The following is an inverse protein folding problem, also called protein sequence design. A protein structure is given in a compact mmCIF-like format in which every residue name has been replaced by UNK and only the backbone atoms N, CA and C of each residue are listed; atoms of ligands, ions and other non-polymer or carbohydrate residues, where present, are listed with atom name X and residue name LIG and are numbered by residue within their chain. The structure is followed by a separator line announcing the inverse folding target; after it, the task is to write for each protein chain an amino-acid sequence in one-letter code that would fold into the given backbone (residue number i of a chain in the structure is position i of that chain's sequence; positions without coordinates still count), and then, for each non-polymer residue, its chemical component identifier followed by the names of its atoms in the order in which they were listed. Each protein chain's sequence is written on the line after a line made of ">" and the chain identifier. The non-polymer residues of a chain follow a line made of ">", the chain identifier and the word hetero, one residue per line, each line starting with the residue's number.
data_IF_513478097539
#
_entry.id   IF_513478097539
#
_cell.length_a   1.000
_cell.length_b   1.000
_cell.length_c   1.000
_cell.angle_alpha   90.00
_cell.angle_beta   90.00
_cell.angle_gamma   90.00
#
_symmetry.space_group_name_H-M   'P 1'
#
loop_
_entity.id
_entity.type
_entity.pdbx_description
1 polymer ?
#
# COMPACT_ATOMS: atom_id res chain seq x y z
N UNK A 1 -53.03 -19.38 19.70
CA UNK A 1 -52.49 -20.19 18.64
C UNK A 1 -50.78 -19.69 18.75
N UNK A 2 -49.92 -20.04 19.28
CA UNK A 2 -48.75 -19.34 19.35
C UNK A 2 -47.69 -20.12 18.48
N UNK A 3 -46.71 -19.41 18.43
CA UNK A 3 -46.13 -19.74 17.22
C UNK A 3 -44.52 -18.72 17.48
N UNK A 4 -43.47 -19.19 18.36
CA UNK A 4 -42.34 -18.98 19.06
C UNK A 4 -41.29 -19.31 17.58
N UNK A 5 -40.80 -18.51 16.92
CA UNK A 5 -39.55 -18.56 16.09
C UNK A 5 -38.37 -18.47 16.73
N UNK A 6 -37.70 -19.10 17.52
CA UNK A 6 -36.50 -19.37 18.01
C UNK A 6 -34.92 -19.07 16.77
N UNK A 7 -34.42 -17.45 17.10
CA UNK A 7 -33.11 -17.17 16.82
C UNK A 7 -32.15 -18.58 17.07
N UNK A 8 -31.43 -19.01 16.20
CA UNK A 8 -30.08 -19.70 16.62
C UNK A 8 -28.99 -18.61 17.08
N UNK A 9 -29.21 -18.40 17.62
CA UNK A 9 -27.45 -17.48 18.04
C UNK A 9 -25.78 -18.72 18.01
N UNK A 10 -25.11 -18.55 17.17
CA UNK A 10 -24.08 -19.50 16.76
C UNK A 10 -23.07 -18.69 18.14
N UNK A 11 -22.44 -19.43 18.92
CA UNK A 11 -21.60 -19.25 19.95
C UNK A 11 -20.66 -18.71 19.30
N UNK A 12 -19.86 -17.79 19.66
CA UNK A 12 -18.64 -16.83 18.67
C UNK A 12 -17.50 -16.97 19.77
N UNK A 13 -17.24 -18.64 19.68
CA UNK A 13 -16.58 -19.39 20.39
C UNK A 13 -15.43 -20.53 19.96
N UNK A 14 -15.90 -20.24 18.29
CA UNK A 14 -14.91 -20.93 17.82
C UNK A 14 -13.67 -20.43 16.64
N UNK A 15 -13.85 -18.47 17.16
CA UNK A 15 -12.97 -17.72 16.60
C UNK A 15 -11.49 -18.15 17.68
N UNK A 16 -11.83 -18.17 18.79
CA UNK A 16 -10.90 -17.78 19.39
C UNK A 16 -9.79 -19.05 19.85
N UNK A 17 -10.25 -20.29 19.10
CA UNK A 17 -9.34 -21.45 19.12
C UNK A 17 -8.01 -21.31 17.95
N UNK A 18 -8.68 -20.96 17.32
CA UNK A 18 -7.50 -20.27 15.92
C UNK A 18 -6.35 -19.77 16.46
N UNK A 19 -5.90 -18.82 16.66
CA UNK A 19 -5.13 -17.99 17.46
C UNK A 19 -4.29 -18.42 18.52
N UNK A 20 -4.02 -19.49 19.25
CA UNK A 20 -3.64 -19.96 20.26
C UNK A 20 -2.63 -21.15 19.76
N UNK A 21 -2.58 -21.87 18.64
CA UNK A 21 -1.62 -22.71 18.17
C UNK A 21 -0.80 -22.27 17.09
N UNK A 22 -0.45 -20.92 17.10
CA UNK A 22 0.60 -20.41 15.98
C UNK A 22 1.35 -19.19 17.42
N UNK A 23 1.39 -20.05 18.54
CA UNK A 23 2.65 -19.30 19.27
C UNK A 23 3.77 -20.28 20.08
N UNK A 24 3.94 -21.29 19.73
CA UNK A 24 4.76 -22.48 20.07
C UNK A 24 6.35 -22.70 18.81
N UNK A 25 6.20 -21.68 18.16
CA UNK A 25 7.74 -22.38 17.09
C UNK A 25 8.11 -20.84 17.35
N UNK A 26 9.09 -20.82 18.48
CA UNK A 26 10.31 -20.02 19.22
C UNK A 26 11.22 -21.20 18.66
N UNK A 27 11.75 -20.22 17.31
CA UNK A 27 13.12 -20.91 16.87
C UNK A 27 14.11 -19.95 17.46
N UNK A 28 14.46 -21.59 18.70
CA UNK A 28 15.40 -20.87 19.67
C UNK A 28 16.67 -20.67 18.34
N UNK A 29 17.17 -19.75 18.32
CA UNK A 29 18.08 -19.12 17.20
C UNK A 29 19.46 -19.77 18.24
N UNK A 30 20.06 -20.40 18.66
CA UNK A 30 21.55 -20.55 19.75
C UNK A 30 22.10 -19.44 18.94
N UNK A 31 22.29 -18.69 19.36
CA UNK A 31 23.51 -17.20 19.25
C UNK A 31 24.75 -17.91 19.73
N UNK A 32 25.73 -18.69 18.99
CA UNK A 32 26.91 -18.86 19.54
C UNK A 32 27.69 -18.06 20.01
N UNK A 33 28.19 -17.89 21.09
CA UNK A 33 28.74 -16.46 21.89
C UNK A 33 30.29 -17.05 21.47
N UNK A 34 30.39 -15.48 20.46
CA UNK A 34 31.59 -15.36 19.40
C UNK A 34 32.87 -16.54 20.68
N UNK A 35 33.59 -17.28 19.70
CA UNK A 35 34.49 -17.82 20.79
C UNK A 35 35.38 -16.42 20.44
N UNK A 36 36.63 -16.35 22.14
CA UNK A 36 37.49 -15.52 22.30
C UNK A 36 38.47 -15.27 20.75
N UNK A 37 38.80 -14.32 20.15
CA UNK A 37 39.66 -14.16 19.13
C UNK A 37 40.87 -14.95 19.48
N UNK A 38 41.33 -15.59 18.70
CA UNK A 38 42.75 -16.55 18.87
C UNK A 38 43.65 -14.71 18.34
N UNK A 39 44.61 -14.31 19.16
CA UNK A 39 45.13 -13.50 18.66
C UNK A 39 46.62 -14.02 17.87
N UNK A 40 47.15 -14.12 16.83
CA UNK A 40 47.92 -14.72 15.86
C UNK A 40 49.51 -14.32 16.50
N UNK A 41 50.37 -15.03 16.37
CA UNK A 41 52.18 -14.78 16.64
C UNK A 41 52.29 -13.65 14.98
N UNK A 42 52.66 -12.48 14.97
CA UNK A 42 52.82 -11.55 14.00
C UNK A 42 54.35 -11.54 14.59
N UNK A 43 55.30 -11.54 13.56
CA UNK A 43 56.52 -10.74 13.63
C UNK A 43 56.79 -9.24 13.89
N UNK A 44 58.07 -9.22 14.33
CA UNK A 44 58.13 -7.03 14.29
C UNK A 44 58.29 -6.99 13.44
N UNK A 45 58.16 -7.45 11.96
CA UNK A 45 58.43 -6.55 10.73
C UNK A 45 56.72 -6.69 10.13
N UNK A 46 55.93 -7.58 10.64
CA UNK A 46 54.65 -7.22 10.30
C UNK A 46 53.74 -6.55 11.43
N UNK A 47 54.27 -6.20 12.41
CA UNK A 47 53.70 -5.35 13.36
C UNK A 47 54.01 -4.04 12.77
N UNK A 48 55.16 -4.19 13.29
CA UNK A 48 55.58 -2.57 11.82
C UNK A 48 55.18 -2.19 10.44
N UNK A 49 54.59 -2.69 9.61
CA UNK A 49 53.98 -3.15 8.04
C UNK A 49 52.30 -2.48 8.63
N UNK A 50 52.47 -3.15 9.82
CA UNK A 50 50.94 -3.18 9.98
C UNK A 50 50.45 -1.52 10.39
N UNK A 51 51.53 -1.28 11.42
CA UNK A 51 51.17 0.48 11.85
C UNK A 51 51.54 1.27 10.89
N UNK A 52 52.32 0.80 9.53
CA UNK A 52 52.66 1.62 8.88
C UNK A 52 51.66 1.99 7.83
N UNK A 53 50.83 0.76 7.35
CA UNK A 53 49.62 0.52 6.28
C UNK A 53 48.44 -0.44 7.18
N UNK A 54 47.98 0.54 7.72
CA UNK A 54 46.54 -0.27 8.94
C UNK A 54 45.40 -0.40 8.05
N UNK A 55 45.55 -0.04 6.84
CA UNK A 55 44.17 0.10 5.61
C UNK A 55 44.66 -0.54 4.86
N UNK A 56 44.01 -2.06 4.05
CA UNK A 56 44.42 -2.46 2.78
C UNK A 56 43.01 -2.36 1.93
N UNK A 57 43.09 -1.66 0.74
CA UNK A 57 42.46 -1.31 -0.26
C UNK A 57 42.05 -3.14 -1.23
N UNK A 58 40.78 -3.11 -0.60
CA UNK A 58 40.63 -4.47 -1.49
C UNK A 58 39.34 -4.31 -2.92
N UNK A 59 40.08 -4.85 -4.03
CA UNK A 59 39.47 -4.55 -4.88
C UNK A 59 38.42 -5.64 -5.57
N UNK A 60 37.15 -4.77 -5.07
CA UNK A 60 35.67 -6.07 -5.07
C UNK A 60 34.85 -5.99 -5.88
N UNK A 61 34.60 -6.78 -6.37
CA UNK A 61 33.75 -7.27 -7.40
C UNK A 61 32.37 -8.15 -6.83
N UNK A 62 31.33 -7.66 -7.03
CA UNK A 62 29.78 -7.98 -6.86
C UNK A 62 29.83 -9.74 -7.36
N UNK A 63 29.96 -10.56 -6.40
CA UNK A 63 29.48 -12.16 -6.66
C UNK A 63 28.60 -12.78 -5.60
N UNK A 64 27.82 -12.93 -5.86
CA UNK A 64 26.52 -13.48 -5.03
C UNK A 64 27.19 -14.30 -3.95
N UNK A 65 26.71 -14.35 -3.12
CA UNK A 65 27.19 -15.25 -2.08
C UNK A 65 28.87 -14.98 -1.09
N UNK A 66 29.81 -15.33 -1.73
CA UNK A 66 31.18 -14.70 -2.07
C UNK A 66 31.74 -12.93 -1.10
N UNK A 67 30.63 -12.14 -2.53
CA UNK A 67 30.81 -10.77 -1.66
C UNK A 67 29.95 -10.09 -2.77
N UNK A 68 28.76 -9.40 -1.71
CA UNK A 68 27.63 -8.72 -3.03
C UNK A 68 27.47 -7.53 -1.69
N UNK A 69 26.62 -6.53 -2.17
CA UNK A 69 25.50 -5.41 -1.55
C UNK A 69 24.81 -5.84 -1.07
N UNK A 70 24.41 -5.83 0.12
CA UNK A 70 23.25 -6.22 0.98
C UNK A 70 21.85 -4.32 0.70
N UNK A 71 20.85 -4.69 1.25
CA UNK A 71 19.74 -3.90 0.78
C UNK A 71 19.73 -2.61 1.26
N UNK A 72 21.05 -2.54 2.12
CA UNK A 72 21.25 -1.18 2.85
C UNK A 72 22.66 -0.49 1.47
N UNK A 73 23.07 -1.05 0.85
CA UNK A 73 24.41 -0.94 -0.17
C UNK A 73 25.74 -1.65 0.61
N UNK A 74 25.78 -2.21 2.08
CA UNK A 74 27.12 -2.76 2.42
C UNK A 74 27.02 -3.89 2.03
N UNK A 75 28.31 -3.67 2.06
CA UNK A 75 29.52 -5.21 1.35
C UNK A 75 29.10 -6.46 2.48
N UNK A 76 28.63 -7.45 2.76
CA UNK A 76 28.05 -8.50 2.63
C UNK A 76 28.28 -9.69 1.53
N UNK A 77 28.85 -11.30 2.83
CA UNK A 77 28.79 -12.10 2.36
C UNK A 77 29.65 -13.09 2.80
N UNK A 78 30.12 -14.28 2.42
CA UNK A 78 31.37 -15.03 2.85
C UNK A 78 32.56 -14.20 2.96
N UNK A 79 33.48 -13.59 2.00
CA UNK A 79 34.68 -12.74 2.01
C UNK A 79 34.73 -12.01 3.11
N UNK A 80 33.20 -11.44 3.10
CA UNK A 80 32.91 -9.98 3.74
C UNK A 80 33.35 -10.63 5.90
N UNK A 81 32.85 -11.51 5.68
CA UNK A 81 32.75 -12.30 7.26
C UNK A 81 34.32 -12.77 7.17
N UNK A 82 34.76 -13.96 6.36
CA UNK A 82 36.16 -13.66 6.22
C UNK A 82 37.37 -12.54 6.48
N UNK A 83 37.26 -11.65 5.90
CA UNK A 83 37.78 -10.23 6.31
C UNK A 83 37.74 -9.65 7.31
N UNK A 84 36.34 -9.65 8.12
CA UNK A 84 36.18 -9.08 9.49
C UNK A 84 36.45 -9.99 10.49
N UNK A 85 37.18 -11.15 10.25
CA UNK A 85 37.62 -12.03 11.48
C UNK A 85 39.02 -11.92 11.23
N UNK A 86 39.90 -11.66 9.88
CA UNK A 86 40.90 -11.21 9.82
C UNK A 86 41.15 -9.87 10.35
N UNK A 87 40.38 -8.79 10.21
CA UNK A 87 40.75 -7.44 11.18
C UNK A 87 40.68 -7.68 12.27
N UNK A 88 39.76 -8.51 13.12
CA UNK A 88 39.95 -8.60 14.19
C UNK A 88 40.97 -9.16 15.26
N UNK A 89 41.53 -10.38 14.50
CA UNK A 89 42.57 -11.32 14.30
C UNK A 89 43.89 -10.05 14.20
N UNK A 90 44.22 -9.03 13.35
CA UNK A 90 45.61 -8.85 12.93
C UNK A 90 45.21 -7.18 12.98
N UNK A 91 43.88 -6.33 13.40
CA UNK A 91 44.11 -4.96 13.66
C UNK A 91 44.11 -4.01 12.27
N UNK A 92 44.33 -5.00 10.85
CA UNK A 92 44.21 -4.44 9.34
C UNK A 92 42.39 -4.41 9.00
N UNK A 93 42.31 -2.89 8.50
CA UNK A 93 41.14 -2.31 8.13
C UNK A 93 40.84 -2.78 6.84
N UNK A 94 40.00 -3.55 6.49
CA UNK A 94 39.98 -3.54 5.01
C UNK A 94 38.86 -2.95 4.10
N UNK A 95 39.48 -1.49 3.05
CA UNK A 95 38.19 -0.70 2.61
C UNK A 95 37.90 -1.36 1.27
N UNK A 96 36.99 -1.71 1.10
CA UNK A 96 36.47 -2.05 -0.74
C UNK A 96 36.28 -1.14 -1.68
N UNK A 97 37.07 -1.42 -2.41
CA UNK A 97 37.28 -0.14 -3.71
C UNK A 97 35.93 -1.38 -4.89
N UNK A 98 35.18 -0.66 -5.05
CA UNK A 98 34.15 -1.67 -6.09
C UNK A 98 34.57 -1.61 -7.22
N UNK A 99 34.75 -2.75 -8.21
CA UNK A 99 34.66 -3.41 -9.86
C UNK A 99 33.48 -3.32 -10.03
N UNK A 100 33.25 -3.30 -11.33
CA UNK A 100 32.16 -3.53 -12.09
C UNK A 100 32.15 -4.83 -13.04
N UNK A 101 33.70 -4.74 -13.01
CA UNK A 101 34.10 -6.02 -14.16
C UNK A 101 35.52 -6.74 -13.83
N UNK A 102 35.73 -8.42 -14.35
CA UNK A 102 37.21 -8.71 -13.56
C UNK A 102 38.05 -7.80 -14.37
N UNK A 103 37.67 -7.18 -15.52
CA UNK A 103 39.07 -6.55 -16.00
C UNK A 103 39.49 -5.38 -16.00
N UNK A 104 38.17 -4.34 -15.09
CA UNK A 104 38.47 -3.39 -14.04
C UNK A 104 38.96 -3.80 -12.58
N UNK A 105 38.86 -4.81 -12.13
CA UNK A 105 39.33 -5.30 -11.08
C UNK A 105 40.54 -5.56 -10.92
N UNK A 106 41.13 -6.54 -12.16
CA UNK A 106 42.18 -7.12 -12.54
C UNK A 106 43.06 -5.60 -12.69
N UNK A 107 42.37 -4.79 -13.58
CA UNK A 107 43.43 -3.91 -13.95
C UNK A 107 43.92 -2.67 -12.98
N UNK A 108 43.01 -2.54 -11.51
CA UNK A 108 43.39 -1.80 -10.16
C UNK A 108 44.36 -2.18 -9.70
N UNK A 109 44.13 -3.20 -9.46
CA UNK A 109 45.59 -4.52 -9.11
C UNK A 109 46.59 -4.40 -9.52
N UNK A 110 47.02 -4.29 -11.35
CA UNK A 110 48.23 -4.17 -11.74
C UNK A 110 48.68 -2.85 -11.86
N UNK A 111 47.75 -1.16 -11.46
CA UNK A 111 48.23 -0.54 -11.31
C UNK A 111 48.61 0.01 -9.53
N UNK A 112 48.25 -1.17 -8.88
CA UNK A 112 48.53 -0.44 -7.51
C UNK A 112 47.53 0.49 -6.74
N UNK A 113 46.38 0.55 -7.43
CA UNK A 113 45.03 0.83 -7.10
C UNK A 113 44.14 0.61 -5.94
N UNK A 114 44.79 -1.09 -6.03
CA UNK A 114 44.13 -1.96 -5.09
C UNK A 114 45.68 -2.90 -4.28
N UNK A 115 45.13 -3.36 -3.23
CA UNK A 115 46.26 -4.01 -2.63
C UNK A 115 46.18 -5.62 -2.31
N UNK A 116 44.43 -6.09 -2.65
CA UNK A 116 44.45 -7.08 -2.66
C UNK A 116 42.65 -7.19 -3.45
N UNK A 117 42.27 -9.18 -3.38
CA UNK A 117 41.21 -8.83 -3.98
C UNK A 117 41.07 -10.46 -3.25
N UNK A 118 39.57 -10.93 -2.90
CA UNK A 118 38.83 -12.04 -2.22
C UNK A 118 38.33 -12.61 -3.18
N UNK A 119 37.97 -12.86 -4.45
CA UNK A 119 37.41 -13.49 -5.53
C UNK A 119 38.17 -13.72 -6.47
N UNK A 120 39.36 -13.81 -6.30
CA UNK A 120 40.28 -14.30 -7.73
C UNK A 120 40.77 -15.48 -7.68
N UNK A 121 40.16 -16.57 -8.82
CA UNK A 121 40.86 -17.58 -9.27
C UNK A 121 42.17 -17.70 -9.29
N UNK A 122 43.42 -18.63 -9.27
CA UNK A 122 44.90 -18.65 -9.50
C UNK A 122 45.13 -18.82 -11.09
N UNK A 123 45.43 -18.55 -12.04
CA UNK A 123 45.59 -18.52 -13.29
C UNK A 123 47.23 -18.03 -13.32
N UNK A 124 47.94 -18.74 -14.68
CA UNK A 124 49.21 -18.12 -15.02
C UNK A 124 49.63 -16.32 -15.28
N UNK A 125 48.29 -16.41 -16.20
CA UNK A 125 48.18 -15.13 -16.17
C UNK A 125 48.38 -13.78 -15.22
N UNK A 126 47.42 -14.71 -14.04
CA UNK A 126 47.51 -13.56 -12.99
C UNK A 126 48.91 -13.78 -11.75
N UNK A 127 49.92 -15.20 -11.88
CA UNK A 127 50.98 -15.02 -11.08
C UNK A 127 51.93 -13.94 -11.79
N UNK A 128 51.70 -13.59 -13.09
CA UNK A 128 52.70 -12.52 -13.25
C UNK A 128 52.71 -11.38 -12.54
N UNK A 129 51.37 -10.44 -11.92
CA UNK A 129 51.46 -9.55 -11.10
C UNK A 129 51.03 -9.28 -9.53
N UNK A 130 50.04 -10.92 -9.41
CA UNK A 130 49.46 -11.12 -8.11
C UNK A 130 50.23 -12.36 -7.65
N UNK A 131 50.46 -12.52 -5.61
CA UNK A 131 50.88 -13.65 -5.11
C UNK A 131 49.10 -13.90 -4.67
N UNK A 132 49.23 -15.28 -4.04
CA UNK A 132 47.97 -15.84 -3.61
C UNK A 132 48.41 -16.65 -2.16
N UNK A 133 47.07 -16.63 -1.11
CA UNK A 133 47.29 -16.92 -0.16
C UNK A 133 47.16 -18.47 0.17
N UNK A 134 47.23 -19.18 1.11
CA UNK A 134 46.87 -20.71 0.84
C UNK A 134 45.27 -20.66 0.67
N UNK A 135 44.85 -21.61 0.06
CA UNK A 135 43.40 -22.05 -0.04
C UNK A 135 42.70 -22.04 1.11
N UNK A 136 41.37 -21.72 1.39
CA UNK A 136 40.66 -21.59 2.42
C UNK A 136 39.16 -22.46 1.62
N UNK A 137 39.35 -22.55 0.93
CA UNK A 137 37.45 -23.26 0.17
C UNK A 137 38.15 -23.37 -1.00
N UNK A 138 36.61 -23.24 -1.77
CA UNK A 138 36.77 -23.78 -3.07
C UNK A 138 35.21 -24.74 -4.07
N UNK A 139 35.24 -24.48 -5.02
CA UNK A 139 33.93 -24.94 -5.76
C UNK A 139 34.65 -25.38 -7.61
N UNK A 140 33.55 -26.12 -8.19
CA UNK A 140 33.99 -26.58 -9.20
C UNK A 140 32.94 -25.39 -10.11
N UNK A 141 34.19 -25.22 -11.19
CA UNK A 141 33.32 -25.16 -12.66
C UNK A 141 32.16 -25.89 -13.41
N UNK A 142 31.34 -25.13 -12.94
CA UNK A 142 30.10 -25.57 -13.89
C UNK A 142 29.68 -25.19 -15.31
N UNK A 143 29.23 -25.47 -16.26
CA UNK A 143 28.91 -25.23 -17.16
C UNK A 143 26.95 -24.62 -17.24
N UNK A 144 26.76 -23.31 -17.52
CA UNK A 144 25.48 -22.55 -17.68
C UNK A 144 24.55 -22.86 -18.41
N UNK A 145 23.53 -23.24 -19.03
CA UNK A 145 23.04 -23.52 -20.71
C UNK A 145 21.31 -23.09 -19.75
N UNK A 146 20.21 -22.96 -21.09
CA UNK A 146 18.83 -22.85 -20.82
C UNK A 146 18.40 -23.47 -20.38
N UNK A 147 17.06 -23.62 -19.38
CA UNK A 147 16.54 -24.14 -18.66
C UNK A 147 15.57 -24.84 -19.86
N UNK A 148 15.43 -26.17 -19.71
CA UNK A 148 14.43 -27.12 -20.66
C UNK A 148 15.45 -27.74 -21.77
N UNK A 149 16.87 -27.37 -22.19
CA UNK A 149 17.50 -28.01 -23.25
C UNK A 149 18.37 -28.70 -22.69
N UNK A 150 19.35 -30.03 -23.24
CA UNK A 150 20.15 -30.86 -23.11
C UNK A 150 21.17 -30.04 -21.72
N UNK A 151 21.59 -30.56 -20.65
CA UNK A 151 22.51 -29.38 -19.77
C UNK A 151 24.30 -29.84 -20.35
N UNK A 152 25.27 -28.89 -20.71
CA UNK A 152 26.46 -29.21 -21.39
C UNK A 152 26.95 -29.98 -20.53
N UNK A 153 27.64 -31.15 -21.01
CA UNK A 153 28.33 -32.08 -20.15
C UNK A 153 29.94 -31.93 -20.28
N UNK A 154 30.73 -31.34 -21.61
CA UNK A 154 32.20 -31.31 -21.82
C UNK A 154 32.06 -30.27 -22.55
N UNK A 155 33.60 -29.59 -22.66
CA UNK A 155 33.57 -28.76 -23.13
C UNK A 155 34.10 -29.02 -24.98
N UNK A 156 34.03 -30.11 -25.07
CA UNK A 156 33.70 -30.92 -26.60
C UNK A 156 32.99 -30.91 -27.33
N UNK A 157 31.54 -30.72 -26.07
CA UNK A 157 30.32 -31.05 -26.85
C UNK A 157 30.06 -29.30 -27.27
N UNK A 158 31.12 -28.06 -26.89
CA UNK A 158 30.80 -26.94 -27.28
C UNK A 158 31.73 -26.39 -29.13
N UNK A 159 32.05 -27.88 -29.60
CA UNK A 159 32.84 -27.30 -30.46
C UNK A 159 31.64 -26.76 -31.68
N UNK A 160 32.22 -25.98 -32.63
CA UNK A 160 31.42 -25.25 -33.05
C UNK A 160 30.27 -24.59 -32.80
N UNK A 161 30.31 -24.18 -31.46
CA UNK A 161 29.16 -23.43 -30.48
C UNK A 161 29.84 -22.09 -29.59
N UNK A 162 29.03 -21.41 -29.56
CA UNK A 162 29.12 -20.07 -28.81
C UNK A 162 29.40 -20.48 -27.49
N UNK A 163 30.43 -20.15 -26.88
CA UNK A 163 30.73 -20.41 -25.11
C UNK A 163 30.75 -18.49 -25.13
N UNK A 164 29.85 -18.03 -23.91
CA UNK A 164 30.50 -16.65 -23.80
C UNK A 164 30.67 -16.92 -22.35
N UNK A 165 32.14 -16.20 -22.31
CA UNK A 165 32.34 -15.58 -20.65
C UNK A 165 32.70 -14.46 -20.85
N UNK A 166 33.25 -13.83 -19.12
CA UNK A 166 33.79 -12.27 -19.16
C UNK A 166 34.47 -11.81 -19.36
N UNK A 167 35.34 -11.36 -19.92
CA UNK A 167 36.91 -10.65 -20.20
C UNK A 167 37.67 -10.90 -19.07
N UNK A 168 38.92 -11.87 -19.50
CA UNK A 168 39.79 -12.47 -18.77
C UNK A 168 39.40 -13.08 -17.58
N UNK A 169 38.36 -14.28 -17.99
CA UNK A 169 37.73 -15.44 -16.95
C UNK A 169 38.81 -16.27 -17.05
N UNK A 170 38.66 -16.98 -15.39
CA UNK A 170 40.09 -18.09 -15.66
C UNK A 170 40.39 -18.74 -16.45
N UNK A 171 39.25 -18.97 -16.79
CA UNK A 171 39.52 -20.22 -17.76
C UNK A 171 39.25 -20.20 -19.47
N UNK A 172 39.77 -17.84 -19.37
CA UNK A 172 39.74 -17.61 -20.89
C UNK A 172 40.97 -18.83 -22.02
N UNK A 173 42.28 -18.17 -21.56
CA UNK A 173 42.96 -18.49 -22.05
C UNK A 173 43.81 -20.15 -22.09
N UNK A 174 42.88 -20.75 -21.19
CA UNK A 174 43.06 -22.15 -21.01
C UNK A 174 42.00 -22.94 -22.63
N UNK A 175 40.69 -22.67 -22.62
CA UNK A 175 40.02 -22.70 -23.45
C UNK A 175 40.37 -22.11 -25.10
N UNK A 176 41.29 -20.98 -24.99
CA UNK A 176 41.39 -20.63 -26.42
C UNK A 176 42.46 -21.56 -26.91
N UNK A 177 43.19 -22.08 -26.06
CA UNK A 177 44.08 -22.78 -26.51
C UNK A 177 43.69 -24.46 -26.64
N UNK A 178 43.88 -24.60 -25.62
CA UNK A 178 43.14 -26.46 -26.04
C UNK A 178 41.49 -26.78 -26.47
N UNK A 179 40.81 -25.67 -26.46
CA UNK A 179 39.48 -26.08 -27.44
C UNK A 179 39.17 -25.22 -28.02
N UNK A 180 40.20 -24.77 -29.50
CA UNK A 180 39.84 -24.12 -30.05
C UNK A 180 38.81 -23.91 -30.97
N UNK A 181 38.56 -25.16 -31.47
CA UNK A 181 37.11 -25.80 -32.07
C UNK A 181 35.57 -25.10 -31.82
N UNK A 182 36.01 -24.45 -30.45
CA UNK A 182 34.49 -23.82 -29.90
C UNK A 182 34.87 -21.71 -30.16
N UNK A 183 33.87 -21.42 -30.41
CA UNK A 183 33.53 -20.18 -30.46
C UNK A 183 33.35 -19.38 -29.48
N UNK A 184 34.20 -18.94 -29.03
CA UNK A 184 34.56 -17.90 -27.75
C UNK A 184 34.19 -16.57 -27.98
N UNK A 185 33.78 -16.06 -27.04
CA UNK A 185 33.16 -14.72 -26.94
C UNK A 185 33.03 -14.33 -25.82
N UNK A 186 33.64 -12.74 -25.90
CA UNK A 186 34.34 -12.32 -24.42
C UNK A 186 32.89 -10.86 -23.96
N UNK A 187 32.17 -11.16 -22.95
CA UNK A 187 31.79 -9.72 -22.86
C UNK A 187 31.98 -9.04 -21.22
N UNK A 188 31.53 -8.11 -20.39
CA UNK A 188 32.03 -7.17 -19.83
C UNK A 188 31.61 -8.08 -18.58
N UNK A 189 30.43 -8.46 -18.44
CA UNK A 189 30.20 -9.52 -17.11
C UNK A 189 29.68 -10.23 -16.80
N UNK A 190 29.48 -11.37 -15.84
CA UNK A 190 28.87 -12.88 -15.60
C UNK A 190 27.64 -12.40 -15.87
N UNK A 191 27.04 -11.24 -15.95
CA UNK A 191 25.47 -11.38 -15.92
C UNK A 191 25.42 -10.68 -17.48
N UNK A 192 25.88 -10.41 -18.26
CA UNK A 192 25.86 -10.01 -19.45
C UNK A 192 26.32 -11.65 -20.28
N UNK A 193 26.87 -12.58 -19.57
CA UNK A 193 27.28 -13.61 -20.54
C UNK A 193 25.96 -14.24 -19.86
N UNK A 194 25.28 -14.31 -18.59
CA UNK A 194 23.80 -15.04 -18.39
C UNK A 194 22.59 -14.48 -19.85
N UNK A 195 22.77 -13.26 -19.64
CA UNK A 195 21.55 -12.87 -20.46
C UNK A 195 21.65 -13.22 -22.22
N UNK A 196 23.17 -13.53 -22.51
CA UNK A 196 23.55 -13.92 -23.86
C UNK A 196 22.93 -15.53 -23.94
N UNK A 197 23.39 -16.63 -22.79
CA UNK A 197 22.78 -17.73 -23.20
C UNK A 197 21.21 -17.89 -23.10
N UNK A 198 20.54 -17.04 -22.43
CA UNK A 198 19.22 -16.61 -22.02
C UNK A 198 18.30 -16.45 -23.46
N UNK A 199 18.89 -15.61 -23.78
CA UNK A 199 18.69 -15.03 -25.66
C UNK A 199 18.65 -15.97 -26.75
N UNK A 200 19.64 -17.11 -25.97
CA UNK A 200 20.06 -17.85 -27.33
C UNK A 200 21.29 -17.55 -27.86
N UNK A 201 21.52 -16.26 -28.09
CA UNK A 201 22.92 -15.69 -28.82
C UNK A 201 24.01 -16.67 -28.23
N UNK A 202 24.14 -17.07 -27.08
CA UNK A 202 25.21 -18.52 -26.57
C UNK A 202 24.72 -19.88 -26.04
N UNK A 203 25.64 -20.99 -26.21
CA UNK A 203 24.97 -21.98 -25.98
C UNK A 203 25.16 -22.13 -24.65
N UNK A 204 26.52 -21.53 -23.73
CA UNK A 204 26.61 -22.20 -22.22
C UNK A 204 27.60 -20.61 -21.88
N UNK A 205 27.78 -20.39 -20.71
CA UNK A 205 28.66 -20.15 -20.07
C UNK A 205 29.28 -21.19 -18.98
N UNK A 206 30.35 -20.15 -18.13
CA UNK A 206 30.76 -20.98 -17.34
C UNK A 206 31.13 -20.24 -16.13
N UNK A 207 30.47 -20.49 -15.27
CA UNK A 207 30.70 -20.27 -13.97
C UNK A 207 31.10 -21.05 -12.54
N UNK A 208 31.14 -20.47 -11.29
CA UNK A 208 31.23 -21.32 -9.77
C UNK A 208 30.55 -21.81 -9.75
N UNK A 209 30.50 -23.34 -8.85
CA UNK A 209 29.16 -23.93 -9.02
C UNK A 209 28.02 -23.60 -8.11
N UNK A 210 28.48 -22.41 -6.99
CA UNK A 210 27.81 -21.70 -5.93
C UNK A 210 27.38 -20.65 -6.98
N UNK A 211 27.56 -20.09 -7.88
CA UNK A 211 26.78 -18.51 -8.10
C UNK A 211 25.76 -18.96 -9.54
N UNK A 212 26.53 -20.33 -9.54
CA UNK A 212 25.77 -21.04 -11.05
C UNK A 212 24.37 -21.69 -10.56
N UNK A 213 24.24 -21.51 -8.75
CA UNK A 213 22.77 -21.55 -8.24
C UNK A 213 21.62 -20.95 -8.03
N UNK A 214 22.34 -19.56 -8.30
CA UNK A 214 21.59 -18.63 -7.87
C UNK A 214 20.57 -17.49 -9.66
N UNK A 215 20.03 -18.20 -9.78
CA UNK A 215 19.46 -18.06 -11.01
C UNK A 215 17.88 -17.15 -11.28
N UNK A 216 17.94 -15.77 -10.96
CA UNK A 216 16.87 -15.27 -10.65
C UNK A 216 15.52 -15.33 -11.72
N UNK A 217 15.92 -15.30 -12.97
CA UNK A 217 15.18 -15.63 -13.99
C UNK A 217 14.21 -17.13 -14.78
N UNK A 218 15.21 -17.92 -13.88
CA UNK A 218 15.01 -19.43 -13.92
C UNK A 218 15.12 -19.90 -15.30
N UNK A 219 15.21 -18.99 -16.59
CA UNK A 219 15.26 -19.70 -17.44
C UNK A 219 16.95 -20.21 -18.08
N UNK A 220 17.51 -20.10 -17.12
CA UNK A 220 19.24 -20.52 -17.03
C UNK A 220 18.93 -22.23 -15.63
N UNK A 221 20.09 -22.95 -16.33
CA UNK A 221 20.09 -24.11 -15.26
C UNK A 221 21.55 -24.94 -15.06
N UNK A 222 22.08 -24.38 -13.89
CA UNK A 222 23.30 -25.51 -13.78
C UNK A 222 23.53 -26.81 -14.69
N UNK A 223 24.92 -26.80 -15.35
CA UNK A 223 25.13 -28.37 -16.21
C UNK A 223 25.77 -29.21 -15.11
N UNK A 224 26.74 -29.87 -16.21
CA UNK A 224 27.97 -30.61 -15.70
C UNK A 224 29.34 -29.79 -15.08
N UNK A 225 30.10 -30.40 -13.92
CA UNK A 225 31.30 -29.92 -13.84
C UNK A 225 32.19 -29.63 -15.12
N UNK A 226 32.56 -28.91 -14.84
CA UNK A 226 33.84 -28.40 -16.08
C UNK A 226 35.10 -29.50 -16.03
N UNK A 227 35.29 -30.85 -16.60
CA UNK A 227 36.41 -31.91 -16.21
C UNK A 227 37.75 -31.12 -15.79
N UNK A 228 37.78 -31.79 -14.84
CA UNK A 228 39.29 -31.45 -13.55
C UNK A 228 39.29 -30.03 -13.16
N UNK A 229 38.61 -28.79 -13.80
CA UNK A 229 38.75 -27.86 -13.29
C UNK A 229 37.81 -27.72 -12.25
N UNK A 230 39.02 -27.40 -11.00
CA UNK A 230 38.44 -26.65 -9.17
C UNK A 230 38.94 -25.50 -9.25
N UNK A 231 38.57 -24.70 -8.54
CA UNK A 231 38.36 -23.25 -8.13
C UNK A 231 38.87 -23.24 -6.75
N UNK A 232 39.97 -23.26 -6.40
CA UNK A 232 39.97 -22.91 -5.06
C UNK A 232 39.93 -21.42 -4.42
N UNK A 233 39.06 -21.45 -3.55
CA UNK A 233 39.33 -19.90 -3.18
C UNK A 233 40.41 -19.14 -2.25
N UNK A 234 40.99 -18.15 -2.62
CA UNK A 234 42.26 -17.36 -2.67
C UNK A 234 41.94 -16.22 -1.97
N UNK A 235 42.88 -15.62 -1.29
CA UNK A 235 43.55 -14.16 -1.23
C UNK A 235 44.32 -13.28 -2.43
N UNK A 236 44.26 -13.17 -3.00
CA UNK A 236 45.07 -12.65 -4.31
C UNK A 236 45.66 -11.44 -3.92
N UNK A 237 46.46 -11.22 -3.72
CA UNK A 237 47.67 -10.12 -2.90
C UNK A 237 48.25 -9.51 -4.22
N UNK A 238 48.22 -7.78 -4.49
CA UNK A 238 49.25 -7.51 -5.51
C UNK A 238 51.01 -7.86 -5.06
N UNK A 239 51.51 -7.97 -6.05
CA UNK A 239 52.98 -8.92 -5.80
C UNK A 239 53.86 -6.96 -5.29
N UNK A 240 54.85 -7.33 -4.53
CA UNK A 240 55.69 -6.69 -3.65
C UNK A 240 55.59 -6.23 -2.38
N UNK A 241 54.27 -7.10 -1.94
CA UNK A 241 53.56 -6.90 -0.66
C UNK A 241 54.12 -8.13 0.10
N UNK A 242 54.81 -9.11 0.54
CA UNK A 242 54.91 -10.33 1.34
C UNK A 242 54.82 -10.70 2.63
N UNK A 243 55.36 -8.66 3.43
CA UNK A 243 54.30 -9.08 4.44
C UNK A 243 52.67 -8.74 4.88
N UNK A 244 52.38 -8.04 4.06
CA UNK A 244 50.56 -8.52 3.47
C UNK A 244 49.91 -10.26 3.41
N UNK A 245 50.68 -10.69 2.39
CA UNK A 245 50.66 -11.93 2.23
C UNK A 245 50.85 -12.96 3.98
N UNK A 246 51.86 -12.75 3.96
CA UNK A 246 52.67 -13.15 5.08
C UNK A 246 51.85 -13.26 6.70
N UNK A 247 50.74 -12.14 6.50
CA UNK A 247 49.65 -11.58 7.61
C UNK A 247 48.76 -12.74 7.13
N UNK A 248 48.12 -12.49 5.84
CA UNK A 248 47.04 -13.23 5.33
C UNK A 248 46.97 -14.49 6.07
N UNK A 249 48.21 -15.31 5.20
CA UNK A 249 48.59 -16.69 5.46
C UNK A 249 48.16 -16.75 6.98
N UNK A 250 49.31 -16.13 7.99
CA UNK A 250 48.72 -16.77 9.33
C UNK A 250 47.45 -16.66 10.09
N UNK A 251 47.03 -15.41 9.70
CA UNK A 251 45.38 -15.46 9.35
C UNK A 251 44.55 -16.62 9.42
N UNK A 252 44.46 -16.98 7.83
CA UNK A 252 44.38 -18.50 7.64
C UNK A 252 44.61 -19.25 8.10
N UNK A 253 45.43 -19.70 8.93
CA UNK A 253 45.70 -21.28 9.53
C UNK A 253 45.47 -20.52 10.95
N UNK A 254 45.08 -19.73 11.34
CA UNK A 254 45.07 -19.73 13.10
C UNK A 254 43.54 -19.80 12.89
N UNK A 255 42.78 -19.37 11.59
CA UNK A 255 40.99 -19.91 12.13
C UNK A 255 41.46 -21.57 12.54
N UNK A 256 40.27 -21.47 13.50
CA UNK A 256 39.68 -23.02 13.63
C UNK A 256 38.86 -23.65 12.69
N UNK A 257 39.01 -24.97 11.98
CA UNK A 257 38.15 -25.48 10.99
C UNK A 257 37.22 -25.58 11.62
N UNK A 258 36.18 -25.48 12.41
CA UNK A 258 35.30 -25.37 12.58
C UNK A 258 34.21 -24.06 12.19
N UNK A 259 35.38 -22.82 12.68
CA UNK A 259 34.51 -21.48 12.43
C UNK A 259 34.91 -21.22 11.07
N UNK A 260 35.87 -21.73 10.29
CA UNK A 260 35.72 -21.59 8.26
C UNK A 260 34.76 -22.29 8.10
N UNK A 261 34.39 -23.70 8.31
CA UNK A 261 33.27 -24.40 8.53
C UNK A 261 31.60 -23.72 8.62
N UNK A 262 31.83 -22.98 9.63
CA UNK A 262 30.74 -22.06 10.13
C UNK A 262 30.33 -21.16 9.29
N UNK A 263 31.19 -20.45 9.05
CA UNK A 263 31.22 -18.98 7.88
C UNK A 263 31.01 -19.71 6.36
N UNK A 264 31.16 -20.74 6.03
CA UNK A 264 30.77 -21.34 4.68
C UNK A 264 29.99 -21.73 4.47
N UNK A 265 29.13 -22.16 6.01
CA UNK A 265 27.70 -22.87 6.03
C UNK A 265 26.68 -21.99 5.99
N UNK A 266 26.94 -21.09 6.75
CA UNK A 266 26.20 -19.78 7.11
C UNK A 266 25.75 -18.74 5.99
N UNK A 267 26.53 -19.15 5.09
CA UNK A 267 26.40 -18.76 3.15
C UNK A 267 25.95 -19.14 2.18
N UNK A 268 26.35 -20.60 2.35
CA UNK A 268 25.94 -21.43 1.62
C UNK A 268 25.26 -22.90 2.02
N UNK A 269 24.77 -23.22 2.97
CA UNK A 269 23.32 -23.82 3.76
C UNK A 269 22.37 -22.92 3.80
N UNK A 270 21.87 -22.95 2.66
CA UNK A 270 20.34 -22.16 2.83
C UNK A 270 19.69 -22.29 1.21
N UNK A 271 20.95 -22.35 0.25
CA UNK A 271 20.88 -22.12 -1.35
C UNK A 271 19.92 -23.56 -1.51
N UNK A 272 18.76 -23.84 -0.55
CA UNK A 272 17.33 -24.48 -1.31
C UNK A 272 16.84 -23.39 -3.09
N UNK A 273 17.55 -23.59 -4.02
CA UNK A 273 17.24 -23.07 -4.77
C UNK A 273 15.43 -22.61 -5.12
N UNK A 274 15.38 -21.02 -4.88
CA UNK A 274 14.09 -20.76 -3.94
C UNK A 274 13.27 -21.15 -5.50
N UNK A 275 12.33 -21.87 -5.17
CA UNK A 275 11.96 -22.85 -6.00
C UNK A 275 10.71 -21.75 -7.00
N UNK A 276 10.88 -21.47 -8.52
CA UNK A 276 10.69 -20.71 -9.50
C UNK A 276 9.38 -20.47 -9.37
N UNK A 277 9.01 -19.45 -8.90
CA UNK A 277 7.64 -19.37 -8.91
C UNK A 277 7.10 -19.83 -9.99
N UNK A 278 5.83 -20.34 -10.47
CA UNK A 278 5.91 -20.70 -11.78
C UNK A 278 4.73 -19.50 -12.29
N UNK A 279 4.30 -19.78 -13.42
CA UNK A 279 3.62 -17.93 -14.04
C UNK A 279 1.89 -18.39 -13.27
N UNK A 280 1.84 -20.05 -13.09
CA UNK A 280 0.88 -20.73 -12.68
C UNK A 280 0.58 -20.05 -10.87
N UNK A 281 2.07 -20.16 -10.50
CA UNK A 281 1.50 -20.11 -9.03
C UNK A 281 1.37 -18.31 -8.65
N UNK A 282 2.12 -17.80 -9.59
CA UNK A 282 1.89 -16.45 -8.96
C UNK A 282 0.69 -15.89 -9.24
N UNK A 283 -0.42 -16.42 -11.08
CA UNK A 283 -1.68 -16.17 -10.98
C UNK A 283 -2.48 -16.60 -9.84
N UNK A 284 -2.21 -17.62 -9.39
CA UNK A 284 -3.23 -18.14 -8.16
C UNK A 284 -2.70 -17.46 -6.93
N UNK A 285 -1.44 -17.03 -6.91
CA UNK A 285 -1.68 -15.95 -5.48
C UNK A 285 -2.42 -14.51 -5.57
N UNK A 286 -2.23 -13.68 -7.04
CA UNK A 286 -2.46 -12.77 -7.19
C UNK A 286 -4.42 -13.08 -7.54
N UNK A 287 -4.82 -14.23 -8.38
CA UNK A 287 -5.94 -15.03 -8.38
C UNK A 287 -6.83 -14.80 -6.36
N UNK A 288 -6.31 -15.60 -5.57
CA UNK A 288 -7.12 -15.63 -4.29
C UNK A 288 -6.53 -14.12 -3.70
N UNK A 289 -5.85 -13.72 -3.59
CA UNK A 289 -5.97 -11.56 -3.47
C UNK A 289 -7.19 -10.87 -4.28
N UNK A 290 -7.33 -11.51 -5.51
CA UNK A 290 -8.48 -10.76 -6.01
C UNK A 290 -10.07 -11.36 -5.46
N UNK A 291 -10.25 -12.31 -5.41
CA UNK A 291 -11.32 -13.28 -4.43
C UNK A 291 -11.90 -12.95 -3.33
N UNK A 292 -10.81 -12.51 -2.02
CA UNK A 292 -10.41 -11.65 -1.25
C UNK A 292 -10.70 -10.08 -1.63
N UNK A 293 -10.61 -9.91 -2.20
CA UNK A 293 -10.81 -8.43 -2.71
C UNK A 293 -11.99 -7.64 -3.38
N UNK A 294 -12.93 -8.60 -4.05
CA UNK A 294 -14.00 -9.05 -4.61
C UNK A 294 -15.02 -9.04 -3.61
N UNK A 295 -14.55 -10.21 -2.43
CA UNK A 295 -15.25 -10.69 -1.34
C UNK A 295 -15.61 -9.49 -0.31
N UNK A 296 -14.74 -8.78 -0.40
CA UNK A 296 -14.76 -7.82 0.61
C UNK A 296 -15.57 -6.18 -0.11
N UNK A 297 -15.45 -6.37 -1.08
CA UNK A 297 -16.45 -5.05 -2.28
C UNK A 297 -17.81 -5.42 -1.90
N UNK A 298 -18.59 -7.27 -2.16
CA UNK A 298 -19.66 -7.06 -2.21
C UNK A 298 -19.76 -7.14 -0.85
N UNK A 299 -19.34 -7.53 0.48
CA UNK A 299 -19.83 -6.91 1.52
C UNK A 299 -19.63 -5.37 1.82
N UNK A 300 -19.20 -4.47 1.60
CA UNK A 300 -19.19 -3.44 1.76
C UNK A 300 -20.36 -2.40 0.99
N UNK A 301 -20.31 -3.13 -0.15
CA UNK A 301 -21.52 -2.60 -1.39
C UNK A 301 -23.15 -3.38 -0.80
N UNK A 302 -22.97 -4.32 0.15
CA UNK A 302 -23.99 -4.91 0.69
C UNK A 302 -24.54 -4.00 2.04
N UNK A 303 -23.76 -3.48 2.93
CA UNK A 303 -23.84 -2.80 3.35
C UNK A 303 -24.10 -1.41 3.39
N UNK A 304 -23.57 -1.07 2.61
CA UNK A 304 -24.01 0.26 1.94
C UNK A 304 -25.44 0.43 1.29
N UNK A 305 -25.62 -0.53 0.80
CA UNK A 305 -27.42 -0.57 -0.06
C UNK A 305 -28.26 -0.78 1.43
N UNK A 306 -28.02 -1.98 2.38
CA UNK A 306 -28.60 -1.50 3.60
C UNK A 306 -29.11 -0.30 4.41
N UNK A 307 -27.64 0.43 4.35
CA UNK A 307 -27.64 1.70 5.03
C UNK A 307 -28.44 2.95 4.19
N UNK A 308 -28.60 2.53 2.76
CA UNK A 308 -29.14 3.61 1.79
C UNK A 308 -30.52 3.28 1.93
N UNK A 309 -30.92 2.13 2.22
CA UNK A 309 -32.61 1.49 1.91
C UNK A 309 -33.17 2.33 3.47
N UNK A 310 -32.34 2.25 4.19
CA UNK A 310 -32.53 2.80 6.27
C UNK A 310 -33.14 4.19 6.17
N UNK A 311 -31.85 5.16 5.48
CA UNK A 311 -32.27 6.27 5.47
C UNK A 311 -33.39 6.44 4.25
N UNK A 312 -33.86 5.80 3.42
CA UNK A 312 -34.96 6.26 2.35
C UNK A 312 -35.96 5.78 2.89
N UNK A 313 -36.23 4.85 3.27
CA UNK A 313 -37.40 4.50 4.66
C UNK A 313 -37.75 6.01 5.71
N UNK A 314 -36.21 5.90 6.33
CA UNK A 314 -36.91 7.00 7.36
C UNK A 314 -37.18 8.82 6.98
N UNK A 315 -36.74 8.66 5.64
CA UNK A 315 -36.97 9.94 4.79
C UNK A 315 -38.37 10.16 4.47
N UNK A 316 -38.69 8.58 4.22
CA UNK A 316 -40.08 8.64 3.02
C UNK A 316 -41.20 8.81 4.83
N UNK A 317 -40.77 7.82 5.90
CA UNK A 317 -41.66 8.50 6.81
C UNK A 317 -42.00 9.66 7.85
N UNK A 318 -40.43 10.52 7.78
CA UNK A 318 -40.64 11.77 8.54
C UNK A 318 -41.56 12.80 7.21
N UNK A 319 -41.65 12.61 5.88
CA UNK A 319 -42.41 13.29 5.07
C UNK A 319 -43.75 12.75 4.93
N UNK A 320 -43.91 11.61 5.49
CA UNK A 320 -45.47 11.01 5.63
C UNK A 320 -45.86 11.80 6.91
N UNK A 321 -45.37 11.71 7.77
CA UNK A 321 -45.60 12.24 9.27
C UNK A 321 -45.38 13.92 9.18
N UNK A 322 -45.38 14.20 8.73
CA UNK A 322 -45.31 16.17 8.01
C UNK A 322 -46.39 16.25 7.38
N UNK A 323 -46.61 15.67 6.25
CA UNK A 323 -47.76 15.32 5.63
C UNK A 323 -49.35 14.91 6.47
N UNK A 324 -49.22 14.55 7.34
CA UNK A 324 -50.09 13.75 8.22
C UNK A 324 -50.33 14.79 9.66
N UNK A 325 -49.51 15.46 9.95
CA UNK A 325 -49.96 16.63 10.52
C UNK A 325 -49.71 17.93 10.11
N UNK A 326 -49.89 18.42 9.23
CA UNK A 326 -50.31 19.37 8.50
C UNK A 326 -51.68 19.14 8.17
N UNK A 327 -51.43 17.94 7.67
CA UNK A 327 -53.80 17.44 6.94
C UNK A 327 -54.09 17.15 8.56
N UNK A 328 -53.60 17.46 9.48
CA UNK A 328 -54.16 17.38 10.97
C UNK A 328 -54.57 18.93 11.35
N UNK A 329 -53.53 19.83 11.42
CA UNK A 329 -53.93 21.03 11.26
C UNK A 329 -54.25 21.39 10.63
N UNK A 330 -54.90 21.49 9.07
CA UNK A 330 -55.71 21.95 8.43
C UNK A 330 -57.30 21.46 8.82
N UNK A 331 -57.10 20.04 9.28
CA UNK A 331 -58.64 19.53 9.42
C UNK A 331 -59.33 19.99 10.97
N UNK A 332 -58.15 20.47 11.59
CA UNK A 332 -58.35 21.24 13.23
C UNK A 332 -59.11 22.56 12.55
N UNK A 333 -58.57 23.34 11.82
CA UNK A 333 -58.89 24.55 11.14
C UNK A 333 -60.09 24.83 10.64
N UNK A 334 -60.43 23.87 9.63
CA UNK A 334 -61.82 23.49 9.36
C UNK A 334 -62.57 23.16 9.69
N UNK A 335 -62.85 22.27 10.83
CA UNK A 335 -63.59 22.08 11.98
C UNK A 335 -64.09 23.03 12.76
N UNK A 336 -63.31 24.42 12.92
CA UNK A 336 -63.95 25.40 13.80
C UNK A 336 -65.11 25.95 12.91
N UNK A 337 -65.96 26.34 13.73
CA UNK A 337 -67.36 26.72 13.34
C UNK A 337 -67.07 28.63 12.81
N UNK A 338 -66.21 29.32 13.36
CA UNK A 338 -66.56 30.98 13.07
C UNK A 338 -65.42 31.08 11.49
N UNK A 339 -65.04 31.73 10.95
CA UNK A 339 -64.68 32.38 9.91
C UNK A 339 -63.51 32.65 10.65
N UNK A 340 -62.33 32.10 10.28
CA UNK A 340 -60.76 32.67 10.29
C UNK A 340 -60.04 32.56 9.09
N UNK A 341 -59.06 33.57 8.94
CA UNK A 341 -57.89 33.77 7.57
C UNK A 341 -56.85 34.27 8.47
N UNK A 342 -55.76 34.01 7.53
CA UNK A 342 -54.56 34.79 7.57
C UNK A 342 -54.11 35.53 6.14
N UNK A 343 -53.74 37.33 6.58
CA UNK A 343 -52.76 37.75 5.31
C UNK A 343 -51.80 38.05 5.59
N UNK A 344 -51.00 38.10 4.62
CA UNK A 344 -49.58 38.86 4.33
C UNK A 344 -49.82 40.56 4.82
N UNK A 345 -48.55 40.68 4.75
CA UNK A 345 -47.98 41.69 4.51
C UNK A 345 -48.85 43.19 4.01
N UNK A 346 -49.05 42.96 3.15
CA UNK A 346 -49.77 43.46 2.31
C UNK A 346 -51.17 43.00 1.86
N UNK A 347 -51.80 42.69 2.92
CA UNK A 347 -53.45 42.15 2.85
C UNK A 347 -54.00 41.39 1.85
N UNK A 348 -53.00 40.19 1.77
CA UNK A 348 -53.69 39.70 0.67
C UNK A 348 -53.50 37.96 1.60
N UNK A 349 -54.29 37.41 0.87
CA UNK A 349 -54.77 36.25 1.38
C UNK A 349 -53.85 34.72 1.57
N UNK A 350 -53.42 34.59 2.34
CA UNK A 350 -52.95 33.22 2.40
C UNK A 350 -52.99 32.03 2.95
N UNK A 351 -54.45 32.06 3.74
CA UNK A 351 -55.01 30.99 3.90
C UNK A 351 -56.36 31.23 5.46
N UNK A 352 -57.53 30.16 4.66
CA UNK A 352 -58.18 30.97 5.24
C UNK A 352 -59.19 29.33 5.52
N UNK A 353 -60.02 29.03 6.64
CA UNK A 353 -60.87 27.80 6.99
C UNK A 353 -62.37 27.73 6.21
N UNK A 354 -62.77 26.56 6.11
CA UNK A 354 -63.98 26.37 5.45
C UNK A 354 -64.86 27.07 5.69
N UNK A 355 -64.98 27.50 7.21
CA UNK A 355 -66.38 28.49 7.85
C UNK A 355 -65.79 29.92 7.05
N UNK A 356 -65.19 30.36 6.75
CA UNK A 356 -64.90 31.42 5.72
C UNK A 356 -65.10 31.63 4.37
N UNK A 357 -64.85 30.79 3.90
CA UNK A 357 -65.24 30.49 2.78
C UNK A 357 -66.76 30.20 2.09
N UNK A 358 -67.38 29.25 3.53
CA UNK A 358 -68.86 29.48 3.45
C UNK A 358 -69.42 30.77 3.40
N UNK A 359 -69.37 31.49 4.71
CA UNK A 359 -69.67 33.01 4.80
C UNK A 359 -69.61 33.77 3.73
N UNK A 360 -68.56 33.78 2.99
CA UNK A 360 -68.16 34.67 1.95
C UNK A 360 -68.73 34.11 0.61
N UNK A 361 -69.31 33.22 0.54
CA UNK A 361 -69.94 32.20 -0.46
C UNK A 361 -69.19 32.29 -1.82
N UNK A 362 -67.37 31.99 -1.66
CA UNK A 362 -66.66 31.98 -2.14
C UNK A 362 -65.00 30.70 -2.31
N UNK A 363 -64.81 30.42 -2.51
CA UNK A 363 -63.69 29.35 -2.79
C UNK A 363 -62.12 30.10 -2.40
N UNK A 364 -61.72 29.19 -1.27
CA UNK A 364 -60.37 30.04 -0.89
C UNK A 364 -59.34 30.27 -2.48
N UNK A 365 -59.15 29.07 -3.63
CA UNK A 365 -58.91 29.37 -4.68
C UNK A 365 -59.14 30.86 -5.53
N UNK A 366 -59.90 31.07 -5.15
CA UNK A 366 -60.83 32.16 -6.04
C UNK A 366 -60.01 33.35 -5.35
N UNK A 367 -59.70 33.53 -4.09
CA UNK A 367 -59.24 34.33 -3.14
C UNK A 367 -57.87 34.44 -2.80
N UNK A 368 -57.17 33.76 -2.69
CA UNK A 368 -56.08 33.19 -2.65
C UNK A 368 -54.76 34.46 -3.29
N UNK A 369 -54.18 34.88 -2.97
CA UNK A 369 -52.53 35.75 -3.25
C UNK A 369 -53.99 37.00 -3.19
N UNK A 370 -55.09 37.59 -2.94
CA UNK A 370 -55.83 38.89 -3.83
C UNK A 370 -55.73 39.44 -2.09
N UNK A 371 -55.87 40.75 -2.49
CA UNK A 371 -56.49 41.92 -1.15
C UNK A 371 -58.28 41.44 -0.97
N UNK A 372 -58.77 41.92 0.39
CA UNK A 372 -59.89 41.96 0.33
C UNK A 372 -60.80 42.92 -0.94
N UNK A 373 -60.00 44.13 -0.89
CA UNK A 373 -60.70 44.89 -1.93
C UNK A 373 -60.62 44.79 -3.64
N UNK A 374 -59.95 43.53 -3.93
CA UNK A 374 -60.17 42.87 -5.22
C UNK A 374 -61.05 41.72 -4.94
N UNK A 375 -61.94 41.70 -4.43
CA UNK A 375 -62.92 40.55 -4.28
C UNK A 375 -63.85 41.08 -4.23
N UNK A 376 -65.34 40.88 -4.97
CA UNK A 376 -66.67 40.77 -4.85
C UNK A 376 -67.06 40.08 -3.74
N UNK A 377 -66.84 40.20 -2.51
CA UNK A 377 -67.24 39.00 -1.60
C UNK A 377 -67.94 40.00 -0.50
N UNK A 378 -67.35 41.26 -0.76
CA UNK A 378 -68.41 42.04 -0.02
C UNK A 378 -68.66 43.50 0.14
N UNK A 379 -69.77 44.39 0.21
CA UNK A 379 -69.85 45.68 -0.07
C UNK A 379 -68.50 46.50 -0.15
N UNK A 380 -68.22 47.06 -0.85
CA UNK A 380 -66.87 48.10 -1.55
C UNK A 380 -66.64 48.64 -0.12
N UNK A 381 -67.34 49.84 0.45
CA UNK A 381 -67.47 50.53 1.23
C UNK A 381 -66.93 49.53 2.73
N UNK A 382 -67.55 48.42 2.81
CA UNK A 382 -66.84 47.67 3.71
C UNK A 382 -65.52 46.65 3.46
N UNK A 383 -65.05 46.78 2.18
CA UNK A 383 -63.94 45.85 1.98
C UNK A 383 -62.90 47.07 2.08
N UNK A 384 -62.99 47.98 1.81
CA UNK A 384 -62.40 49.07 1.86
C UNK A 384 -62.15 49.63 3.02
N UNK A 385 -62.95 49.65 4.07
CA UNK A 385 -62.64 49.96 5.56
C UNK A 385 -62.19 48.86 6.29
N UNK A 386 -62.19 47.71 6.19
CA UNK A 386 -61.57 46.22 6.41
C UNK A 386 -60.02 46.15 6.52
N UNK A 387 -59.53 46.67 4.88
CA UNK A 387 -58.37 46.91 4.34
C UNK A 387 -57.47 47.82 4.73
N UNK A 388 -58.51 49.19 5.26
CA UNK A 388 -57.76 50.70 5.59
C UNK A 388 -57.00 49.87 7.09
N UNK A 389 -57.78 49.31 7.89
CA UNK A 389 -57.78 48.84 9.33
C UNK A 389 -57.25 47.75 9.58
N UNK A 390 -56.78 47.30 8.93
CA UNK A 390 -55.86 46.16 8.96
C UNK A 390 -54.57 46.27 8.18
N UNK A 391 -54.15 47.79 7.21
CA UNK A 391 -53.04 47.80 7.15
C UNK A 391 -52.72 48.92 8.38
N UNK A 392 -53.37 49.65 9.19
CA UNK A 392 -52.98 50.49 10.22
C UNK A 392 -52.69 49.08 11.17
N UNK A 393 -53.14 48.54 11.73
CA UNK A 393 -52.94 47.31 12.50
C UNK A 393 -51.72 46.44 12.29
N UNK A 394 -51.32 46.51 11.25
CA UNK A 394 -49.98 45.91 10.63
C UNK A 394 -48.86 46.88 11.09
N UNK A 395 -48.92 48.29 11.00
CA UNK A 395 -48.40 49.45 11.61
C UNK A 395 -48.08 49.29 12.67
N UNK A 396 -49.16 48.76 13.50
CA UNK A 396 -49.22 48.83 15.23
C UNK A 396 -48.33 47.74 15.66
N UNK A 397 -48.39 46.63 14.94
CA UNK A 397 -48.08 45.31 15.75
C UNK A 397 -48.73 44.43 17.02
N UNK A 398 -50.20 45.08 17.12
CA UNK A 398 -50.97 44.91 18.24
C UNK A 398 -52.15 43.89 17.86
N UNK A 399 -52.33 43.05 18.80
CA UNK A 399 -53.86 42.32 18.88
C UNK A 399 -54.74 43.64 19.00
N UNK A 400 -56.44 43.00 18.22
CA UNK A 400 -57.39 43.59 18.14
C UNK A 400 -58.77 43.28 18.08
N UNK A 401 -59.51 43.79 19.33
CA UNK A 401 -60.63 43.22 19.24
C UNK A 401 -61.71 44.03 19.32
N UNK A 402 -62.93 43.67 18.50
CA UNK A 402 -63.94 44.82 18.57
C UNK A 402 -65.33 44.05 18.28
N UNK A 403 -66.49 44.79 19.26
CA UNK A 403 -67.54 44.28 18.45
C UNK A 403 -68.08 45.09 17.93
N UNK A 404 -68.68 45.24 16.01
CA UNK A 404 -69.23 45.90 15.57
C UNK A 404 -70.09 45.37 15.05
N UNK A 405 -70.96 46.21 14.14
CA UNK A 405 -71.67 45.91 12.73
C UNK A 405 -71.27 45.57 11.42
N UNK A 406 -70.92 45.18 10.53
CA UNK A 406 -70.81 44.89 9.23
C UNK A 406 -71.50 44.22 8.34
N UNK A 407 -71.30 45.06 7.47
CA UNK A 407 -72.68 44.92 6.30
C UNK A 407 -71.67 43.92 5.42
N UNK A 408 -72.43 42.55 5.02
CA UNK A 408 -71.92 41.54 4.57
C UNK A 408 -73.13 41.62 3.36
N UNK A 409 -72.62 41.06 1.86
CA UNK A 409 -73.47 41.04 0.55
C UNK A 409 -75.11 40.33 1.20
N UNK A 410 -74.98 39.44 2.06
CA UNK A 410 -76.16 39.15 2.59
C UNK A 410 -77.35 39.95 4.19
N UNK A 411 -76.63 41.08 4.02
CA UNK A 411 -77.31 41.72 5.21
C UNK A 411 -76.38 42.42 6.53
N UNK A 412 -76.58 43.40 7.24
CA UNK A 412 -76.29 43.91 8.22
C UNK A 412 -76.00 43.10 9.16
N UNK A 413 -74.83 42.46 10.12
CA UNK A 413 -74.52 41.19 11.07
C UNK A 413 -73.86 41.97 12.47
N UNK A 414 -74.15 41.81 13.20
CA UNK A 414 -73.42 42.09 14.75
C UNK A 414 -72.02 40.93 15.02
N UNK A 415 -71.08 41.31 14.80
CA UNK A 415 -69.88 40.47 14.97
C UNK A 415 -68.76 40.96 15.93
N UNK A 416 -68.39 39.84 16.55
CA UNK A 416 -67.11 39.80 17.35
C UNK A 416 -65.95 39.51 16.46
N UNK A 417 -64.45 40.77 16.03
CA UNK A 417 -64.16 40.43 15.07
C UNK A 417 -62.51 40.47 15.88
N UNK A 418 -61.86 39.65 15.51
CA UNK A 418 -60.69 39.48 16.23
C UNK A 418 -59.17 39.74 15.18
N UNK A 419 -58.35 40.52 15.48
CA UNK A 419 -57.22 40.18 14.15
C UNK A 419 -55.80 40.01 15.64
N UNK A 420 -55.23 39.18 15.17
CA UNK A 420 -53.61 39.13 15.91
C UNK A 420 -52.37 39.40 14.78
N UNK A 421 -51.28 40.00 15.21
CA UNK A 421 -50.04 39.93 14.34
C UNK A 421 -49.35 38.56 14.42
N UNK A 422 -49.24 37.77 13.49
CA UNK A 422 -48.40 36.12 13.38
C UNK A 422 -46.97 36.52 12.52
N UNK A 423 -46.14 35.50 12.92
CA UNK A 423 -44.76 35.33 13.07
C UNK A 423 -44.34 34.48 12.67
N UNK A 424 -43.23 34.05 11.73
CA UNK A 424 -42.69 32.91 11.52
C UNK A 424 -41.83 32.40 12.84
N UNK A 425 -41.21 31.60 12.89
CA UNK A 425 -40.38 30.90 13.13
C UNK A 425 -39.19 31.31 13.77
N UNK A 426 -38.55 32.62 12.93
CA UNK A 426 -37.35 33.19 13.00
C UNK A 426 -37.46 34.75 13.65
N UNK A 427 -39.32 34.84 14.14
CA UNK A 427 -39.68 36.31 14.82
C UNK A 427 -39.93 37.05 13.71
N UNK A 428 -39.70 36.90 12.37
CA UNK A 428 -40.54 38.24 11.65
C UNK A 428 -41.74 38.25 11.39
N UNK A 429 -42.24 39.29 11.38
CA UNK A 429 -43.82 39.41 11.36
C UNK A 429 -44.16 38.86 9.76
N UNK A 430 -45.18 38.41 9.19
CA UNK A 430 -45.64 37.76 8.37
C UNK A 430 -46.76 38.35 8.22
N UNK A 431 -47.23 38.55 8.63
CA UNK A 431 -48.87 39.23 8.46
C UNK A 431 -49.65 39.09 9.94
N UNK A 432 -51.09 39.28 9.58
CA UNK A 432 -52.06 39.03 11.22
C UNK A 432 -53.10 37.58 10.42
N UNK A 433 -53.46 37.22 11.46
CA UNK A 433 -54.35 35.97 11.83
C UNK A 433 -55.65 36.65 11.96
N UNK A 434 -56.75 36.64 11.71
CA UNK A 434 -58.25 36.80 12.24
C UNK A 434 -59.10 36.16 12.00
N UNK A 435 -60.10 36.61 12.49
CA UNK A 435 -61.13 35.78 12.16
C UNK A 435 -62.63 36.82 13.32
N UNK A 436 -63.78 35.91 12.78
CA UNK A 436 -64.88 36.62 13.71
C UNK A 436 -66.05 35.35 13.95
N UNK A 437 -66.87 36.03 14.75
CA UNK A 437 -68.25 35.06 15.63
C UNK A 437 -69.27 36.15 15.21
N UNK A 438 -70.59 35.68 14.85
CA UNK A 438 -71.41 35.95 14.71
C UNK A 438 -72.34 35.73 16.13
N UNK A 439 -72.48 37.04 16.93
CA UNK A 439 -73.04 37.28 17.79
C UNK A 439 -74.73 36.93 17.82
N UNK A 440 -75.49 36.78 17.23
CA UNK A 440 -76.68 37.11 17.22
C UNK A 440 -76.93 35.06 16.97
N UNK A 441 -75.57 34.70 16.33
CA UNK A 441 -76.01 32.63 16.39
C UNK A 441 -75.30 32.33 18.00
N UNK A 442 -74.37 33.67 18.82
CA UNK A 442 -73.95 33.17 20.44
C UNK A 442 -74.98 32.95 20.92
N UNK A 443 -75.91 33.66 20.74
CA UNK A 443 -77.19 33.48 21.91
C UNK A 443 -78.61 32.62 21.56
N UNK A 444 -78.22 32.39 20.31
CA UNK A 444 -78.78 31.04 20.11
C UNK A 444 -78.58 29.80 20.49
N UNK A 445 -77.55 29.71 20.42
CA UNK A 445 -76.26 28.22 20.96
C UNK A 445 -76.00 28.39 22.37
N UNK A 446 -76.46 29.05 23.25
CA UNK A 446 -76.49 29.18 24.97
C UNK A 446 -77.46 29.22 25.56
#
# INVERSE_FOLDING_TARGET
>A
MLFFRRSRSVPCWLLLLGALVFSQWGLASHSVAPEPVKTIMLDAQELKWITEHPRVIVASLEYPLYLFKDEHGHWSGLNRDLLDRISAMTGLQFVHAESFSIDQMLGSLERGAADMSTTLSMNDERKAFLDFSYAFGGAGWVFVGRAGEPPVQSLHQLAKRVLVLPTRHALEALIRREYPAIELRSVKTSAEARAWVESGLAHATIENEIGAQLFPSGLLQAGHIVEGKWDPDYLAVRQGQPQLLSILNKALEAFPPAELRAIRQKWFNGITPTPVRTVGQRIAEWGCWGVVIAGLFGLLSLLWNRRLAALVQQRAQAEKSLSDQLAFQHALIDAMPDPIFVRDLQGRLIMCNKSYEERLSTRFDQMQGRQLIELNVLPKATAELLHTEFMAQLATRKSHFSERQLLFMNGLRDIYQWTVPFYSSDGQLRGLLGGWTDIDQRIRRA
#
